data_IF_608425228263
#
_entry.id   IF_608425228263
#
_cell.length_a   1.000
_cell.length_b   1.000
_cell.length_c   1.000
_cell.angle_alpha   90.00
_cell.angle_beta   90.00
_cell.angle_gamma   90.00
#
_symmetry.space_group_name_H-M   'P 1'
#
loop_
_entity.id
_entity.type
_entity.pdbx_description
1 polymer ?
#
# COMPACT_ATOMS: atom_id res chain seq x y z
N UNK A 1 -7.60 42.66 8.60
CA UNK A 1 -6.78 42.19 7.91
C UNK A 1 -6.81 40.43 8.28
N UNK A 2 -7.65 39.80 7.85
CA UNK A 2 -7.65 38.53 8.17
C UNK A 2 -6.22 38.09 7.33
N UNK A 3 -5.44 37.24 7.95
CA UNK A 3 -4.39 36.55 7.41
C UNK A 3 -4.94 35.18 7.63
N UNK A 4 -5.74 34.52 6.66
CA UNK A 4 -5.97 33.22 6.35
C UNK A 4 -5.12 32.58 6.17
N UNK A 5 -4.23 31.64 7.03
CA UNK A 5 -3.04 30.53 7.29
C UNK A 5 -3.84 29.19 6.61
N UNK A 6 -3.71 29.17 5.21
CA UNK A 6 -3.91 28.13 4.44
C UNK A 6 -3.25 26.92 5.29
N UNK A 7 -3.49 26.37 6.32
CA UNK A 7 -2.63 25.20 6.58
C UNK A 7 -2.49 24.32 5.20
N UNK A 8 -1.25 24.31 4.54
CA UNK A 8 -1.13 23.17 3.69
C UNK A 8 -0.62 22.18 4.53
N UNK A 9 -2.15 21.40 4.81
CA UNK A 9 -1.96 20.22 5.39
C UNK A 9 -1.17 18.92 4.83
N UNK A 10 0.75 18.54 5.35
CA UNK A 10 1.28 18.06 4.36
C UNK A 10 0.42 16.64 3.90
N UNK A 11 0.78 15.96 2.90
CA UNK A 11 0.40 14.72 2.51
C UNK A 11 0.53 13.61 3.37
N UNK A 12 1.57 13.73 4.22
CA UNK A 12 1.97 13.31 5.10
C UNK A 12 1.11 12.94 6.74
N UNK A 13 0.54 14.31 6.83
CA UNK A 13 -0.34 14.24 7.76
C UNK A 13 -1.57 13.61 7.55
N UNK A 14 -2.29 13.75 6.18
CA UNK A 14 -3.46 12.57 5.64
C UNK A 14 -2.91 11.13 5.98
N UNK A 15 -1.89 10.57 5.42
CA UNK A 15 -1.10 9.27 6.13
C UNK A 15 -1.07 8.95 7.78
N UNK A 16 -0.42 9.96 8.50
CA UNK A 16 -0.55 9.52 9.53
C UNK A 16 -1.76 9.13 10.76
N UNK A 17 -3.29 10.25 9.63
CA UNK A 17 -4.53 10.04 10.03
C UNK A 17 -4.91 8.74 9.53
N UNK A 18 -4.94 8.01 8.27
CA UNK A 18 -5.17 7.01 8.04
C UNK A 18 -4.59 5.93 8.52
N UNK A 19 -2.91 5.73 8.69
CA UNK A 19 -1.85 5.08 9.88
C UNK A 19 -2.88 4.63 10.99
N UNK A 20 -3.34 5.83 11.70
CA UNK A 20 -3.62 5.75 12.65
C UNK A 20 -5.32 5.72 13.18
N UNK A 21 -5.97 5.51 12.48
CA UNK A 21 -7.34 5.36 12.59
C UNK A 21 -7.82 4.34 12.40
N UNK A 22 -6.76 2.86 12.21
CA UNK A 22 -6.95 1.32 12.41
C UNK A 22 -6.03 0.94 13.47
N UNK A 23 -5.45 1.66 14.08
CA UNK A 23 -4.17 0.91 15.02
C UNK A 23 -5.05 0.99 16.53
N UNK A 24 -5.81 -0.49 16.54
CA UNK A 24 -6.21 -0.80 17.58
C UNK A 24 -4.96 -1.20 18.43
N UNK A 25 -4.28 -0.81 20.22
CA UNK A 25 -3.35 -0.95 20.16
C UNK A 25 -3.15 -2.36 20.59
N UNK A 26 -2.87 -3.51 19.88
CA UNK A 26 -2.58 -4.75 20.29
C UNK A 26 -1.09 -4.24 21.17
N UNK A 27 -1.07 -5.28 22.49
CA UNK A 27 0.11 -5.13 23.22
C UNK A 27 1.20 -5.46 22.45
N UNK A 28 2.25 -4.93 22.23
CA UNK A 28 3.21 -4.52 21.33
C UNK A 28 3.96 -6.13 21.85
N UNK A 29 3.77 -7.27 20.80
CA UNK A 29 4.26 -8.51 20.62
C UNK A 29 6.09 -8.53 19.87
N UNK A 30 7.01 -8.30 20.48
CA UNK A 30 8.42 -8.12 19.87
C UNK A 30 8.11 -8.58 18.19
N UNK A 31 7.61 -7.64 17.39
CA UNK A 31 7.48 -7.91 15.88
C UNK A 31 9.35 -8.33 15.42
N UNK A 32 9.91 -8.07 16.33
CA UNK A 32 11.53 -7.84 15.65
C UNK A 32 11.58 -9.40 16.07
N UNK A 33 11.74 -9.89 16.95
CA UNK A 33 11.95 -11.40 17.76
C UNK A 33 11.23 -12.41 16.36
N UNK A 34 9.97 -12.02 16.36
CA UNK A 34 9.23 -12.90 15.44
C UNK A 34 9.59 -12.86 13.69
N UNK A 35 10.25 -11.90 13.40
CA UNK A 35 11.13 -11.95 12.16
C UNK A 35 12.52 -12.66 12.33
N UNK A 36 13.19 -12.53 13.07
CA UNK A 36 14.34 -12.85 13.26
C UNK A 36 14.32 -14.53 13.66
N UNK A 37 13.56 -15.37 13.94
CA UNK A 37 12.84 -16.44 14.07
C UNK A 37 12.07 -17.01 13.35
N UNK A 38 11.54 -16.14 12.17
CA UNK A 38 10.55 -16.70 10.98
C UNK A 38 11.27 -17.33 10.18
N UNK A 39 10.88 -18.65 10.30
CA UNK A 39 11.33 -19.91 9.02
C UNK A 39 10.19 -20.30 7.80
N UNK A 40 10.59 -20.17 6.97
CA UNK A 40 9.37 -20.08 5.94
C UNK A 40 9.95 -21.12 5.25
N UNK A 41 9.25 -22.19 4.94
CA UNK A 41 8.94 -22.75 3.79
C UNK A 41 9.46 -22.80 2.47
N UNK A 42 10.13 -23.59 1.96
CA UNK A 42 10.16 -23.59 0.53
C UNK A 42 9.14 -23.83 -0.12
N UNK A 43 9.21 -22.60 -1.48
CA UNK A 43 7.74 -22.66 -2.35
C UNK A 43 8.16 -22.20 -3.61
N UNK A 44 7.61 -23.49 -4.20
CA UNK A 44 7.58 -23.45 -5.68
C UNK A 44 7.02 -21.96 -6.58
N UNK A 45 7.94 -21.98 -7.18
CA UNK A 45 7.28 -20.28 -8.08
C UNK A 45 5.37 -20.02 -8.52
N UNK A 46 5.10 -21.07 -8.43
CA UNK A 46 3.86 -21.08 -8.71
C UNK A 46 2.68 -20.45 -7.56
N UNK A 47 3.85 -20.51 -6.96
CA UNK A 47 2.65 -20.19 -5.40
C UNK A 47 2.53 -19.15 -5.08
N UNK A 48 1.83 -18.37 -4.66
CA UNK A 48 0.64 -16.80 -4.57
C UNK A 48 0.98 -16.37 -2.98
N UNK A 49 2.46 -15.57 -2.86
CA UNK A 49 2.61 -15.33 -1.83
C UNK A 49 1.99 -14.35 -1.41
N UNK A 50 1.03 -13.96 -1.94
CA UNK A 50 -0.36 -12.94 -0.95
C UNK A 50 -1.11 -13.85 -0.21
N UNK A 51 -1.88 -15.36 -1.53
CA UNK A 51 -2.32 -16.01 -0.28
C UNK A 51 -1.79 -17.11 1.28
N UNK A 52 -0.54 -17.19 0.72
CA UNK A 52 -0.11 -17.57 1.97
C UNK A 52 0.28 -16.49 3.11
N UNK A 53 0.30 -15.32 2.97
CA UNK A 53 0.05 -14.44 3.83
C UNK A 53 -1.26 -14.35 4.73
N UNK A 54 -2.11 -14.51 3.52
CA UNK A 54 -3.82 -14.30 4.04
C UNK A 54 -3.83 -15.50 4.51
N UNK A 55 -3.70 -16.97 4.79
CA UNK A 55 -4.24 -17.97 5.47
C UNK A 55 -3.62 -17.85 7.10
N UNK A 56 -2.36 -17.63 6.75
CA UNK A 56 -1.60 -16.89 7.99
C UNK A 56 -2.45 -15.87 8.86
N UNK A 57 -3.33 -15.12 8.31
CA UNK A 57 -4.13 -13.43 9.27
C UNK A 57 -4.41 -14.10 10.50
N UNK A 58 -4.88 -15.40 11.02
CA UNK A 58 -5.19 -15.56 12.29
C UNK A 58 -4.66 -16.15 13.10
N UNK A 59 -3.04 -16.66 12.54
CA UNK A 59 -1.99 -17.19 13.33
C UNK A 59 -0.93 -16.44 13.54
N UNK A 60 -0.37 -15.50 12.97
CA UNK A 60 0.61 -14.45 12.86
C UNK A 60 0.04 -12.99 12.15
N UNK A 61 -0.99 -12.24 13.09
CA UNK A 61 -1.35 -11.53 12.81
C UNK A 61 -0.62 -10.35 12.64
N UNK A 62 0.53 -10.03 13.24
CA UNK A 62 1.74 -9.21 13.11
C UNK A 62 2.57 -9.40 12.12
N UNK A 63 2.81 -10.23 11.49
CA UNK A 63 3.19 -10.70 9.99
C UNK A 63 2.89 -10.77 9.05
N UNK A 64 1.46 -10.90 9.20
CA UNK A 64 0.39 -10.61 8.64
C UNK A 64 -0.02 -8.93 7.64
N UNK A 65 -0.10 -8.47 8.77
CA UNK A 65 0.14 -6.71 8.82
C UNK A 65 1.30 -6.13 7.73
N UNK A 66 2.42 -6.73 8.15
CA UNK A 66 3.56 -6.51 8.09
C UNK A 66 3.93 -6.77 6.32
N UNK A 67 3.12 -8.11 6.01
CA UNK A 67 2.94 -8.57 4.78
C UNK A 67 2.20 -7.83 3.99
N UNK A 68 1.50 -7.18 4.47
CA UNK A 68 0.03 -6.13 3.38
C UNK A 68 1.32 -5.23 2.87
N UNK A 69 1.64 -4.18 3.93
CA UNK A 69 2.53 -2.91 3.98
C UNK A 69 3.74 -3.46 3.15
N UNK A 70 4.64 -4.77 2.94
CA UNK A 70 5.66 -4.90 2.15
C UNK A 70 5.54 -4.87 1.05
N UNK A 71 3.97 -5.98 0.62
CA UNK A 71 3.34 -5.91 -0.75
C UNK A 71 2.54 -4.87 -1.23
N UNK A 72 2.24 -3.91 -0.79
CA UNK A 72 1.80 -3.02 -1.28
C UNK A 72 2.44 -1.65 -1.74
N UNK A 73 3.64 -1.77 -1.63
CA UNK A 73 4.80 -1.21 -2.26
C UNK A 73 4.98 -1.91 -3.93
N UNK A 74 4.79 -1.02 -5.00
CA UNK A 74 4.91 -1.84 -6.22
C UNK A 74 6.04 -1.81 -6.61
N UNK A 75 6.82 -3.03 -6.88
CA UNK A 75 8.31 -3.14 -7.29
C UNK A 75 9.39 -2.25 -7.93
N UNK A 76 8.65 -1.73 -8.81
CA UNK A 76 8.75 -0.60 -10.07
C UNK A 76 8.65 0.85 -10.00
N UNK A 77 9.04 1.86 -10.37
CA UNK A 77 8.32 3.30 -10.41
C UNK A 77 7.19 2.84 -11.60
N UNK A 78 8.04 2.54 -13.02
CA UNK A 78 7.05 1.85 -14.15
C UNK A 78 5.71 1.51 -14.07
N UNK A 79 5.46 1.14 -13.14
CA UNK A 79 4.03 0.78 -13.28
C UNK A 79 2.99 1.67 -12.51
N UNK A 80 3.25 3.17 -12.18
CA UNK A 80 2.64 4.63 -11.89
C UNK A 80 2.69 4.94 -13.23
N UNK A 81 4.07 4.81 -14.00
CA UNK A 81 3.82 5.52 -15.11
C UNK A 81 3.08 4.64 -16.50
N UNK A 82 3.13 3.78 -16.33
CA UNK A 82 2.15 2.99 -17.19
C UNK A 82 0.68 2.96 -16.73
N UNK A 83 0.80 3.05 -15.90
CA UNK A 83 -1.24 3.72 -15.11
C UNK A 83 -1.61 4.87 -15.47
N UNK A 84 -0.78 5.99 -15.71
CA UNK A 84 -0.68 7.35 -15.97
C UNK A 84 -1.02 7.29 -17.66
N UNK A 85 -0.22 6.48 -18.12
CA UNK A 85 0.18 6.63 -19.81
C UNK A 85 -1.03 5.81 -20.12
N UNK A 86 -1.38 4.82 -19.22
CA UNK A 86 -3.39 4.52 -20.16
C UNK A 86 -3.40 5.37 -19.98
N UNK A 87 -4.13 5.94 -18.50
CA UNK A 87 -4.99 6.77 -18.28
C UNK A 87 -4.72 8.27 -19.38
N UNK A 88 -3.28 8.47 -19.57
CA UNK A 88 -4.07 9.75 -21.05
C UNK A 88 -4.31 9.09 -22.14
N UNK A 89 -4.40 7.86 -22.37
CA UNK A 89 -4.32 7.37 -23.90
C UNK A 89 -6.56 7.68 -23.58
N UNK A 90 -6.68 7.37 -22.49
CA UNK A 90 -8.42 6.86 -22.37
C UNK A 90 -9.02 8.28 -22.34
N UNK A 91 -8.23 9.66 -21.80
CA UNK A 91 -8.88 10.76 -21.41
C UNK A 91 -8.23 11.83 -22.56
N UNK A 92 -7.53 11.09 -23.95
CA UNK A 92 -7.14 11.75 -24.99
C UNK A 92 -8.12 11.68 -26.06
N UNK A 93 -8.48 10.20 -25.67
CA UNK A 93 -9.15 9.59 -27.40
C UNK A 93 -10.58 10.17 -27.14
N UNK A 94 -10.95 10.95 -26.20
CA UNK A 94 -12.44 11.49 -25.81
C UNK A 94 -12.37 12.59 -26.43
N UNK A 95 -11.68 13.58 -26.69
CA UNK A 95 -11.71 14.67 -27.87
C UNK A 95 -11.67 13.84 -29.15
N UNK A 96 -12.77 13.25 -29.32
CA UNK A 96 -13.63 13.40 -30.61
C UNK A 96 -13.30 14.92 -31.36
N UNK A 97 -12.61 14.92 -32.31
CA UNK A 97 -13.03 16.53 -33.18
C UNK A 97 -13.80 16.26 -33.83
N UNK A 98 -15.00 16.38 -33.38
CA UNK A 98 -16.07 16.80 -34.19
C UNK A 98 -15.53 18.53 -34.33
N UNK A 99 -14.77 19.28 -35.32
CA UNK A 99 -14.72 20.61 -35.70
C UNK A 99 -14.78 20.01 -37.31
N UNK A 100 -16.19 20.32 -37.81
CA UNK A 100 -16.82 20.70 -39.40
C UNK A 100 -15.24 20.63 -40.18
#
# INVERSE_FOLDING_TARGET
>A
MASDTVHEGSNFDLLDDFLSANIVPNESTDVHGKIESLKLPYMKSSENVLNFWKVRKLSDPELYALSKVCFAIPPTQVTIERAFSSLKLVLSDNRLVSAD
#
